data_IF_022884517777
#
_entry.id   IF_022884517777
#
_cell.length_a   1.000
_cell.length_b   1.000
_cell.length_c   1.000
_cell.angle_alpha   90.00
_cell.angle_beta   90.00
_cell.angle_gamma   90.00
#
_symmetry.space_group_name_H-M   'P 1'
#
loop_
_entity.id
_entity.type
_entity.pdbx_description
1 polymer ?
#
# COMPACT_ATOMS: atom_id res chain seq x y z
N UNK A 1 12.30 26.31 15.59
CA UNK A 1 13.31 26.20 14.00
C UNK A 1 13.87 24.74 14.20
N UNK A 2 13.07 23.75 14.20
CA UNK A 2 13.20 22.80 13.34
C UNK A 2 11.83 22.01 13.29
N UNK A 3 11.14 21.76 13.20
CA UNK A 3 10.04 21.00 12.25
C UNK A 3 10.55 20.18 11.69
N UNK A 4 11.24 18.73 12.08
CA UNK A 4 12.06 17.98 11.32
C UNK A 4 10.99 17.39 10.90
N UNK A 5 10.92 17.38 9.81
CA UNK A 5 9.76 16.50 8.84
C UNK A 5 10.38 15.09 8.53
N UNK A 6 10.46 14.25 10.00
CA UNK A 6 10.32 13.15 10.61
C UNK A 6 8.76 12.71 10.07
N UNK A 7 9.13 12.01 8.80
CA UNK A 7 7.82 11.01 8.21
C UNK A 7 7.83 10.04 8.87
N UNK A 8 6.50 9.97 9.14
CA UNK A 8 5.89 8.83 9.92
C UNK A 8 6.59 7.74 9.88
N UNK A 9 7.34 6.56 11.08
CA UNK A 9 7.90 5.16 10.88
C UNK A 9 7.48 4.27 10.14
N UNK A 10 7.92 3.83 9.37
CA UNK A 10 7.72 2.48 8.72
C UNK A 10 6.49 1.92 8.85
N UNK A 11 6.40 1.83 10.06
CA UNK A 11 5.43 1.02 10.59
C UNK A 11 3.89 1.92 10.86
N UNK A 12 3.92 3.25 11.00
CA UNK A 12 2.99 4.16 10.79
C UNK A 12 2.30 4.10 9.69
N UNK A 13 3.15 4.62 8.75
CA UNK A 13 2.58 4.48 7.09
C UNK A 13 1.52 3.12 6.85
N UNK A 14 2.60 1.77 7.36
CA UNK A 14 2.33 0.62 6.83
C UNK A 14 0.56 0.27 7.87
N UNK A 15 0.90 0.93 8.70
CA UNK A 15 -0.80 0.65 9.47
C UNK A 15 -1.37 1.72 8.32
N UNK A 16 -1.30 2.87 8.50
CA UNK A 16 -2.16 3.77 7.39
C UNK A 16 -2.54 3.40 5.94
N UNK A 17 -1.52 2.38 5.06
CA UNK A 17 -2.60 1.56 3.84
C UNK A 17 -3.43 0.86 4.53
N UNK A 18 -3.12 0.07 5.12
CA UNK A 18 -4.16 -0.73 5.72
C UNK A 18 -5.38 -0.34 6.11
N UNK A 19 -5.49 0.73 6.79
CA UNK A 19 -6.67 1.40 7.20
C UNK A 19 -7.38 1.96 5.85
N UNK A 20 -6.47 2.60 4.69
CA UNK A 20 -7.11 2.95 3.84
C UNK A 20 -7.79 1.93 2.88
N UNK A 21 -7.12 0.78 3.08
CA UNK A 21 -7.49 -0.32 2.12
C UNK A 21 -8.88 -1.21 2.74
N UNK A 22 -8.84 -1.08 4.03
CA UNK A 22 -10.13 -1.43 4.71
C UNK A 22 -11.06 -0.40 4.48
N UNK A 23 -11.05 0.80 3.97
CA UNK A 23 -12.67 1.99 4.06
C UNK A 23 -12.82 1.63 2.36
N UNK A 24 -11.41 1.70 1.97
CA UNK A 24 -11.94 1.07 0.22
C UNK A 24 -12.51 -0.14 -0.04
N UNK A 25 -12.37 -1.22 1.14
CA UNK A 25 -13.17 -2.39 0.93
C UNK A 25 -14.39 -2.24 1.65
N UNK A 26 -14.85 -1.28 2.64
CA UNK A 26 -16.04 -1.10 2.92
C UNK A 26 -17.03 -0.47 2.36
N UNK A 27 -16.58 0.31 1.06
CA UNK A 27 -17.40 0.97 -0.01
C UNK A 27 -16.94 0.08 -1.12
N UNK A 28 -16.52 -0.58 -1.69
CA UNK A 28 -16.28 -1.52 -2.78
C UNK A 28 -17.25 -2.69 -3.37
N UNK A 29 -17.43 -2.65 -4.57
CA UNK A 29 -18.40 -3.83 -4.83
C UNK A 29 -17.81 -4.92 -4.57
N UNK A 30 -17.87 -6.22 -4.79
CA UNK A 30 -17.81 -7.45 -4.60
C UNK A 30 -16.18 -7.76 -5.44
N UNK A 31 -16.12 -7.84 -6.52
CA UNK A 31 -14.90 -7.82 -6.82
C UNK A 31 -13.72 -7.20 -6.87
N UNK A 32 -14.37 -5.45 -6.56
CA UNK A 32 -13.04 -4.87 -6.07
C UNK A 32 -12.30 -5.13 -4.91
N UNK A 33 -13.36 -5.50 -3.58
CA UNK A 33 -13.25 -5.91 -2.51
C UNK A 33 -12.44 -7.52 -2.83
N UNK A 34 -12.59 -8.03 -3.36
CA UNK A 34 -11.88 -9.58 -3.62
C UNK A 34 -10.00 -9.28 -4.28
N UNK A 35 -10.34 -8.03 -5.08
CA UNK A 35 -8.48 -7.65 -5.73
C UNK A 35 -8.16 -7.12 -4.02
N UNK A 36 -8.95 -5.70 -3.63
CA UNK A 36 -8.49 -5.21 -2.39
C UNK A 36 -7.28 -6.03 -1.15
N UNK A 37 -8.57 -7.00 -0.95
CA UNK A 37 -8.02 -8.23 0.11
C UNK A 37 -6.71 -9.00 -0.22
N UNK A 38 -6.57 -9.19 -1.61
CA UNK A 38 -5.53 -9.70 -2.08
C UNK A 38 -4.34 -9.13 -1.97
N UNK A 39 -4.05 -7.67 -2.16
CA UNK A 39 -3.49 -6.53 -2.10
C UNK A 39 -3.20 -6.32 -0.52
N UNK A 40 -3.98 -6.10 0.27
CA UNK A 40 -3.96 -6.03 1.69
C UNK A 40 -3.15 -7.74 2.35
N UNK A 41 -3.22 -8.66 1.47
CA UNK A 41 -2.80 -10.07 2.12
C UNK A 41 -1.05 -9.54 1.21
N UNK A 42 -0.95 -9.16 0.35
CA UNK A 42 0.64 -9.06 -0.62
C UNK A 42 1.55 -8.08 0.49
N UNK A 43 0.51 -6.81 1.15
CA UNK A 43 1.00 -5.84 2.13
C UNK A 43 1.45 -6.47 3.14
N UNK A 44 0.70 -7.40 3.81
CA UNK A 44 1.40 -8.30 4.78
C UNK A 44 2.22 -9.14 4.71
N UNK A 45 2.44 -9.89 3.77
CA UNK A 45 3.69 -10.62 3.80
C UNK A 45 5.09 -9.54 3.18
N UNK A 46 4.95 -8.97 2.83
CA UNK A 46 5.41 -7.74 2.22
C UNK A 46 6.22 -7.08 3.88
N UNK A 47 5.50 -6.88 4.76
CA UNK A 47 5.94 -6.08 5.42
C UNK A 47 5.38 -6.72 6.76
N UNK A 48 5.27 -7.93 7.12
CA UNK A 48 5.17 -8.59 8.33
C UNK A 48 6.35 -9.77 7.93
N UNK A 49 6.47 -10.08 6.64
CA UNK A 49 7.65 -11.33 6.47
C UNK A 49 9.07 -10.58 7.08
N UNK A 50 9.24 -11.62 8.21
CA UNK A 50 10.77 -11.78 8.78
C UNK A 50 12.15 -12.20 7.13
N UNK A 51 12.92 -11.15 6.98
CA UNK A 51 14.04 -11.83 6.94
C UNK A 51 14.68 -12.90 6.03
N UNK A 52 13.96 -13.23 4.88
CA UNK A 52 14.53 -14.69 4.54
C UNK A 52 15.00 -13.98 3.36
N UNK A 53 16.08 -13.85 3.05
CA UNK A 53 17.09 -13.50 2.13
C UNK A 53 17.30 -14.02 0.58
N UNK A 54 16.26 -14.31 0.24
CA UNK A 54 15.76 -14.97 -1.28
C UNK A 54 14.56 -14.44 -1.95
N UNK A 55 13.84 -13.41 -1.21
CA UNK A 55 12.56 -13.13 -1.86
C UNK A 55 13.08 -11.87 -2.94
N UNK A 56 12.73 -11.11 -4.04
CA UNK A 56 12.67 -10.31 -4.91
C UNK A 56 13.00 -9.24 -3.65
N UNK A 57 13.81 -8.51 -3.79
CA UNK A 57 13.99 -6.92 -3.27
C UNK A 57 12.55 -6.24 -2.81
N UNK A 58 12.43 -6.08 -1.47
CA UNK A 58 11.11 -5.68 -0.92
C UNK A 58 9.91 -4.26 -2.29
N UNK A 59 11.28 -3.62 -2.45
CA UNK A 59 10.98 -2.47 -3.45
C UNK A 59 9.79 -3.09 -5.00
N UNK A 60 10.69 -3.91 -5.32
CA UNK A 60 9.79 -4.79 -6.55
C UNK A 60 8.41 -5.53 -6.41
N UNK A 61 8.66 -5.94 -5.54
CA UNK A 61 7.21 -6.59 -5.15
C UNK A 61 6.28 -5.65 -4.20
N UNK A 62 6.64 -3.82 -4.17
CA UNK A 62 6.00 -2.90 -3.87
C UNK A 62 5.30 -2.54 -5.23
N UNK A 63 6.12 -2.36 -5.58
CA UNK A 63 5.82 -1.96 -7.42
C UNK A 63 4.69 -2.64 -7.93
N UNK A 64 4.76 -4.29 -8.01
CA UNK A 64 3.59 -5.03 -7.93
C UNK A 64 2.29 -4.75 -7.38
N UNK A 65 2.33 -3.95 -6.10
CA UNK A 65 1.10 -3.56 -5.22
C UNK A 65 0.88 -1.91 -5.99
N UNK A 66 1.55 -1.49 -6.50
CA UNK A 66 1.56 0.16 -6.54
C UNK A 66 0.68 -0.27 -7.78
N UNK A 67 0.76 -0.78 -9.01
CA UNK A 67 0.49 -1.27 -10.39
C UNK A 67 -0.93 -1.61 -10.38
N UNK A 68 -1.07 -2.87 -9.03
CA UNK A 68 -2.48 -2.97 -9.03
C UNK A 68 -3.44 -2.38 -8.58
N UNK A 69 -2.85 -1.40 -7.20
CA UNK A 69 -3.55 0.13 -6.98
C UNK A 69 -3.91 0.87 -7.85
N UNK A 70 -3.43 1.25 -8.79
CA UNK A 70 -3.33 2.11 -9.89
C UNK A 70 -4.30 1.62 -10.56
N UNK A 71 -4.00 0.15 -11.24
CA UNK A 71 -5.13 -0.47 -11.82
C UNK A 71 -6.47 -0.67 -11.42
N UNK A 72 -6.53 -1.24 -10.20
CA UNK A 72 -8.00 -0.84 -9.45
C UNK A 72 -8.45 0.83 -8.65
N UNK A 73 -7.59 1.58 -9.32
CA UNK A 73 -8.13 3.44 -9.09
C UNK A 73 -8.54 3.52 -9.71
N UNK A 74 -8.36 2.88 -11.37
CA UNK A 74 -8.79 3.30 -12.75
C UNK A 74 -10.61 2.46 -12.96
N UNK A 75 -10.22 1.61 -12.03
CA UNK A 75 -11.82 0.69 -12.12
C UNK A 75 -12.78 1.02 -11.23
N UNK A 76 -12.43 2.02 -10.50
CA UNK A 76 -12.80 2.53 -9.20
C UNK A 76 -13.71 4.29 -9.22
N UNK A 77 -14.35 4.56 -8.29
CA UNK A 77 -14.88 5.94 -8.01
C UNK A 77 -15.52 6.25 -7.45
N UNK A 78 -15.48 7.56 -6.34
CA UNK A 78 -16.05 8.25 -5.78
C UNK A 78 -14.97 7.67 -4.19
N UNK A 79 -15.57 7.70 -3.24
CA UNK A 79 -14.75 7.70 -1.89
C UNK A 79 -13.71 6.13 -1.99
N UNK A 80 -14.11 5.18 -2.59
CA UNK A 80 -13.11 3.90 -2.99
C UNK A 80 -12.01 4.33 -3.52
N UNK A 81 -11.99 5.13 -4.79
CA UNK A 81 -10.62 5.42 -5.57
C UNK A 81 -10.17 6.39 -4.52
N UNK A 82 -10.83 7.29 -4.07
CA UNK A 82 -9.83 8.16 -3.04
C UNK A 82 -9.17 7.16 -1.97
N UNK A 83 -9.88 6.09 -1.35
CA UNK A 83 -8.97 5.67 -0.28
C UNK A 83 -8.09 4.22 -1.29
N UNK A 84 -8.33 3.97 -2.26
CA UNK A 84 -6.97 3.27 -3.38
C UNK A 84 -5.68 4.10 -3.98
N UNK A 85 -6.17 5.44 -3.91
CA UNK A 85 -5.10 5.97 -4.84
C UNK A 85 -4.27 6.99 -3.57
N UNK A 86 -5.19 6.95 -1.89
CA UNK A 86 -4.11 7.12 -1.43
C UNK A 86 -3.22 5.88 -0.46
N UNK A 87 -3.69 4.74 -0.66
CA UNK A 87 -2.91 3.49 -0.11
C UNK A 87 -2.23 3.24 -1.09
N UNK A 88 -2.54 3.55 -2.69
CA UNK A 88 -1.51 3.69 -3.62
C UNK A 88 -0.42 4.90 -3.45
N UNK A 89 -0.24 5.75 -2.95
CA UNK A 89 0.74 6.79 -3.14
C UNK A 89 1.31 6.68 -1.36
N UNK A 90 0.77 5.89 -0.74
CA UNK A 90 1.64 5.63 0.76
C UNK A 90 2.53 4.66 0.41
N UNK A 91 2.23 3.46 -0.42
CA UNK A 91 3.08 2.33 -1.14
C UNK A 91 4.02 2.39 -1.99
N UNK A 92 3.84 3.65 -2.88
CA UNK A 92 4.96 4.46 -3.65
C UNK A 92 5.93 5.49 -2.78
N UNK A 93 5.16 5.89 -1.57
CA UNK A 93 6.38 6.73 -0.78
C UNK A 93 7.43 5.51 0.08
N UNK A 94 6.72 4.37 0.71
CA UNK A 94 7.22 3.43 1.15
C UNK A 94 8.53 2.39 0.10
N UNK A 95 8.28 2.16 -1.49
CA UNK A 95 9.15 1.90 -2.06
C UNK A 95 10.20 2.89 -2.38
N UNK A 96 10.00 3.88 -2.68
CA UNK A 96 11.00 5.07 -2.99
C UNK A 96 12.13 5.06 -2.10
N UNK A 97 11.44 5.05 -0.33
CA UNK A 97 12.43 4.59 0.98
C UNK A 97 13.60 3.44 0.76
N UNK A 98 13.06 2.53 0.74
CA UNK A 98 13.55 1.17 0.50
C UNK A 98 14.41 1.25 -0.69
N UNK A 99 13.96 2.43 -1.93
CA UNK A 99 15.11 2.25 -3.18
C UNK A 99 16.46 2.99 -2.59
N UNK A 100 15.99 3.79 -1.89
CA UNK A 100 17.67 4.88 -1.48
C UNK A 100 17.75 4.55 -0.13
N UNK A 101 18.22 3.65 -0.19
CA UNK A 101 18.95 2.53 0.81
C UNK A 101 20.19 1.54 0.46
#
# INVERSE_FOLDING_TARGET
MVDDGSEPPTADRSERVREELERATEGADRDVREQLRSIEEGLDEILGGDKTRDAPSHPDRLAGLEEKLAGLGDETDGDVHRHVATAEALVAGYRGELAEE
#
